data_IF_928575351286
#
_entry.id   IF_928575351286
#
_cell.length_a   1.000
_cell.length_b   1.000
_cell.length_c   1.000
_cell.angle_alpha   90.00
_cell.angle_beta   90.00
_cell.angle_gamma   90.00
#
_symmetry.space_group_name_H-M   'P 1'
#
loop_
_entity.id
_entity.type
_entity.pdbx_description
1 polymer ?
#
# COMPACT_ATOMS: atom_id res chain seq x y z
N UNK A 1 14.88 -19.15 -25.52
CA UNK A 1 15.82 -19.29 -24.52
C UNK A 1 16.64 -18.07 -24.88
N UNK A 2 16.74 -17.52 -25.64
CA UNK A 2 17.26 -16.00 -25.76
C UNK A 2 17.27 -14.87 -24.56
N UNK A 3 15.83 -14.42 -24.66
CA UNK A 3 15.25 -13.91 -23.79
C UNK A 3 15.37 -13.79 -22.14
N UNK A 4 15.48 -14.95 -22.03
CA UNK A 4 15.64 -15.73 -20.81
C UNK A 4 17.18 -15.16 -19.54
N UNK A 5 18.14 -15.42 -20.61
CA UNK A 5 19.34 -15.30 -20.44
C UNK A 5 19.54 -13.55 -20.34
N UNK A 6 19.29 -12.87 -21.42
CA UNK A 6 19.55 -11.46 -21.54
C UNK A 6 19.28 -10.74 -19.84
N UNK A 7 17.81 -11.57 -19.58
CA UNK A 7 17.43 -10.82 -18.06
C UNK A 7 18.14 -11.24 -17.06
N UNK A 8 18.68 -12.40 -16.94
CA UNK A 8 19.38 -12.93 -16.06
C UNK A 8 20.89 -12.24 -16.10
N UNK A 9 21.47 -11.78 -17.29
CA UNK A 9 22.45 -11.30 -17.52
C UNK A 9 22.59 -9.73 -17.13
N UNK A 10 21.16 -8.89 -17.15
CA UNK A 10 21.05 -7.72 -16.86
C UNK A 10 21.11 -7.49 -14.98
N UNK A 11 20.32 -8.47 -14.60
CA UNK A 11 20.30 -8.73 -12.83
C UNK A 11 21.81 -8.70 -12.42
N UNK A 12 22.54 -9.08 -13.28
CA UNK A 12 23.84 -9.84 -12.66
C UNK A 12 24.28 -10.61 -11.75
N UNK A 13 25.23 -10.99 -11.30
CA UNK A 13 25.47 -11.87 -9.91
C UNK A 13 24.81 -10.75 -8.60
N UNK A 14 23.64 -9.91 -8.62
CA UNK A 14 23.41 -8.87 -7.94
C UNK A 14 22.35 -10.10 -7.02
N UNK A 15 22.65 -10.41 -5.83
CA UNK A 15 21.75 -11.15 -5.05
C UNK A 15 20.41 -10.82 -5.49
N UNK A 16 19.75 -11.80 -5.92
CA UNK A 16 18.05 -11.34 -5.38
C UNK A 16 18.01 -10.86 -3.80
N UNK A 17 17.47 -9.66 -3.81
CA UNK A 17 17.33 -9.24 -1.94
C UNK A 17 16.66 -10.02 -1.35
N UNK A 18 16.44 -11.09 -1.13
CA UNK A 18 15.71 -11.83 -0.21
C UNK A 18 16.66 -13.47 -0.14
N UNK A 19 17.08 -13.91 1.12
CA UNK A 19 17.59 -14.98 0.81
C UNK A 19 17.60 -16.54 -0.34
N UNK A 20 18.63 -16.41 -0.85
CA UNK A 20 19.08 -17.28 -1.44
C UNK A 20 19.35 -18.90 -0.49
N UNK A 21 19.67 -19.78 -1.16
CA UNK A 21 19.77 -20.90 -0.35
C UNK A 21 21.38 -21.16 -0.32
N UNK A 22 22.34 -19.81 -0.50
CA UNK A 22 23.74 -19.61 -0.07
C UNK A 22 23.59 -18.84 1.11
N UNK A 23 22.59 -18.03 1.28
CA UNK A 23 23.11 -17.52 2.87
C UNK A 23 23.09 -18.17 3.92
N UNK A 24 23.96 -17.81 4.59
CA UNK A 24 24.05 -18.33 5.77
C UNK A 24 22.51 -18.67 6.39
N UNK A 25 21.86 -18.06 6.74
CA UNK A 25 20.36 -17.73 7.72
C UNK A 25 19.52 -18.29 6.70
N UNK A 26 19.36 -19.10 5.94
CA UNK A 26 18.56 -19.23 4.57
C UNK A 26 17.64 -20.67 5.19
N UNK A 27 18.33 -21.16 6.45
CA UNK A 27 18.39 -22.37 7.11
C UNK A 27 17.89 -22.21 8.61
N UNK A 28 18.13 -20.78 8.75
CA UNK A 28 17.83 -20.54 10.36
C UNK A 28 16.76 -19.85 10.32
N UNK A 29 16.08 -19.70 9.02
CA UNK A 29 14.53 -18.91 9.56
C UNK A 29 13.77 -20.65 9.22
N UNK A 30 13.21 -20.76 10.62
CA UNK A 30 12.58 -21.59 10.80
C UNK A 30 10.66 -20.97 10.93
N UNK A 31 10.05 -20.78 10.35
CA UNK A 31 8.39 -20.02 10.84
C UNK A 31 7.82 -21.68 10.90
N UNK A 32 7.87 -21.65 12.29
CA UNK A 32 6.83 -22.89 12.56
C UNK A 32 5.28 -22.27 13.48
N UNK A 33 5.45 -21.67 13.64
CA UNK A 33 4.21 -20.83 13.78
C UNK A 33 2.60 -20.64 12.81
N UNK A 34 2.83 -21.71 12.20
CA UNK A 34 1.46 -22.14 11.33
C UNK A 34 0.08 -22.48 12.09
N UNK A 35 -0.59 -21.90 11.46
CA UNK A 35 -2.02 -22.20 11.71
C UNK A 35 -2.38 -23.50 11.26
N UNK A 36 -3.66 -24.08 11.84
CA UNK A 36 -4.04 -25.62 10.97
C UNK A 36 -5.59 -24.75 10.02
N UNK A 37 -5.64 -25.68 9.03
CA UNK A 37 -6.52 -25.59 7.91
C UNK A 37 -8.18 -25.67 8.81
N UNK A 38 -9.01 -24.96 8.90
CA UNK A 38 -10.00 -25.39 10.01
C UNK A 38 -11.38 -25.89 9.18
N UNK A 39 -11.03 -26.51 8.44
CA UNK A 39 -12.38 -27.47 7.16
C UNK A 39 -11.96 -28.63 7.16
N UNK A 40 -11.32 -28.62 6.21
CA UNK A 40 -11.14 -30.07 5.27
C UNK A 40 -9.80 -30.67 6.33
N UNK A 41 -9.19 -30.22 7.31
CA UNK A 41 -8.07 -31.16 8.08
C UNK A 41 -6.96 -31.04 7.20
N UNK A 42 -6.56 -30.32 6.23
CA UNK A 42 -5.59 -30.46 5.13
C UNK A 42 -4.09 -29.88 5.79
N UNK A 43 -4.60 -29.84 7.16
CA UNK A 43 -2.82 -29.20 8.10
C UNK A 43 -2.66 -28.13 7.57
N UNK A 44 -0.96 -27.53 7.79
CA UNK A 44 -0.65 -26.58 8.43
C UNK A 44 -0.72 -25.51 7.47
N UNK A 45 -1.37 -24.30 7.41
CA UNK A 45 -0.74 -23.25 6.16
C UNK A 45 0.14 -22.29 6.19
N UNK A 46 0.60 -21.71 5.61
CA UNK A 46 1.50 -21.49 5.20
C UNK A 46 0.95 -19.71 5.13
N UNK A 47 0.06 -19.93 4.47
CA UNK A 47 -1.58 -18.98 3.57
C UNK A 47 -2.55 -19.36 3.85
N UNK A 48 -3.52 -18.37 4.78
CA UNK A 48 -4.67 -19.40 4.86
C UNK A 48 -5.66 -19.00 4.04
N UNK A 49 -6.86 -19.28 4.31
CA UNK A 49 -7.94 -18.88 2.89
C UNK A 49 -8.30 -18.02 2.04
N UNK A 50 -8.02 -17.27 1.16
CA UNK A 50 -8.24 -16.07 0.40
C UNK A 50 -8.59 -15.61 -0.66
N UNK A 51 -8.83 -14.83 -0.94
CA UNK A 51 -9.25 -14.68 -2.58
C UNK A 51 -7.90 -13.39 -3.12
N UNK A 52 -7.16 -13.33 -4.41
CA UNK A 52 -6.32 -12.20 -4.47
C UNK A 52 -6.72 -11.22 -4.11
N UNK A 53 -6.53 -10.20 -4.04
CA UNK A 53 -6.86 -8.65 -4.14
C UNK A 53 -6.18 -7.59 -5.21
N UNK A 54 -7.05 -6.78 -5.68
CA UNK A 54 -6.22 -5.98 -6.61
C UNK A 54 -6.11 -6.59 -7.87
N UNK A 55 -6.84 -7.60 -8.66
CA UNK A 55 -6.66 -7.67 -9.99
C UNK A 55 -7.70 -7.07 -10.68
N UNK A 56 -7.29 -7.30 -12.13
CA UNK A 56 -8.11 -6.42 -13.01
C UNK A 56 -8.90 -7.91 -13.02
N UNK A 57 -10.26 -8.03 -13.61
CA UNK A 57 -11.26 -8.72 -13.21
C UNK A 57 -11.12 -9.50 -14.41
N UNK A 58 -11.34 -11.16 -13.83
CA UNK A 58 -11.51 -12.09 -14.77
C UNK A 58 -9.59 -12.07 -15.25
N UNK A 59 -8.82 -11.42 -14.66
CA UNK A 59 -7.40 -11.49 -14.94
C UNK A 59 -6.85 -12.83 -14.47
N UNK A 60 -5.71 -13.82 -15.39
CA UNK A 60 -5.24 -14.89 -15.14
C UNK A 60 -4.19 -14.76 -13.79
N UNK A 61 -4.01 -15.59 -12.54
CA UNK A 61 -3.07 -15.44 -12.06
C UNK A 61 -2.18 -17.23 -12.25
N UNK A 62 -0.63 -16.88 -12.27
CA UNK A 62 0.19 -17.79 -12.43
C UNK A 62 0.72 -18.24 -11.80
N UNK A 63 1.21 -19.48 -11.09
CA UNK A 63 1.88 -19.74 -10.28
C UNK A 63 2.88 -20.38 -10.24
N UNK A 64 4.20 -20.48 -10.33
CA UNK A 64 5.48 -21.22 -10.32
C UNK A 64 6.24 -21.60 -9.05
N UNK A 65 5.99 -22.80 -9.00
CA UNK A 65 6.52 -23.40 -7.57
C UNK A 65 7.94 -24.08 -7.44
N UNK A 66 8.87 -23.73 -6.26
CA UNK A 66 9.65 -24.16 -5.93
C UNK A 66 10.11 -24.54 -5.06
N UNK A 67 10.40 -26.09 -4.69
CA UNK A 67 10.47 -26.44 -3.07
C UNK A 67 11.65 -26.98 -3.58
N UNK A 68 12.17 -26.27 -2.14
CA UNK A 68 14.09 -26.81 -2.18
C UNK A 68 13.69 -28.65 -1.59
N UNK A 69 14.55 -29.01 -2.22
CA UNK A 69 15.05 -30.75 -1.76
C UNK A 69 16.42 -30.56 -2.35
N UNK A 70 16.97 -31.06 -0.30
CA UNK A 70 18.66 -31.72 -0.44
C UNK A 70 18.69 -32.61 -1.57
N UNK A 71 20.39 -32.18 -2.17
CA UNK A 71 20.07 -33.65 -3.72
C UNK A 71 19.99 -35.62 -2.63
N UNK A 72 19.05 -35.92 -3.55
CA UNK A 72 19.18 -37.26 -4.12
C UNK A 72 19.27 -38.09 -2.68
N UNK A 73 18.29 -38.70 -2.00
CA UNK A 73 18.31 -39.84 -1.64
C UNK A 73 16.78 -40.43 -2.14
N UNK A 74 16.51 -41.44 -2.97
CA UNK A 74 15.69 -42.00 -3.58
C UNK A 74 14.13 -41.91 -2.71
N UNK A 75 13.46 -41.61 -2.27
CA UNK A 75 12.24 -42.26 -1.26
C UNK A 75 10.76 -42.93 -2.58
N UNK A 76 11.37 -43.31 -2.87
CA UNK A 76 9.98 -44.55 -4.02
C UNK A 76 8.87 -44.87 -3.00
N UNK A 77 7.87 -43.81 -2.55
CA UNK A 77 6.75 -44.32 -1.78
C UNK A 77 5.63 -43.56 -2.53
N UNK A 78 4.79 -44.58 -2.30
CA UNK A 78 3.05 -43.69 -3.37
C UNK A 78 2.27 -43.56 -2.43
N UNK A 79 2.67 -42.81 -0.93
CA UNK A 79 1.68 -42.38 0.27
C UNK A 79 1.91 -40.42 -0.01
N UNK A 80 0.68 -39.78 0.35
CA UNK A 80 0.85 -38.84 0.50
C UNK A 80 2.03 -38.00 1.78
N UNK A 81 2.75 -37.69 1.32
CA UNK A 81 3.80 -37.05 1.93
C UNK A 81 3.42 -36.06 2.78
N UNK A 82 3.18 -35.85 3.92
CA UNK A 82 2.75 -35.09 4.87
C UNK A 82 3.99 -33.95 4.68
N UNK A 83 5.20 -33.96 4.29
CA UNK A 83 6.12 -33.22 4.28
C UNK A 83 5.96 -32.33 2.78
N UNK A 84 5.11 -32.67 1.65
CA UNK A 84 5.17 -31.67 0.45
C UNK A 84 4.27 -30.69 0.72
N UNK A 85 4.91 -29.58 -0.35
CA UNK A 85 3.60 -28.40 -0.40
C UNK A 85 2.79 -28.59 -0.99
N UNK A 86 1.15 -28.28 -1.05
CA UNK A 86 0.25 -28.14 -1.51
C UNK A 86 -0.53 -26.60 -1.82
N UNK A 87 -1.06 -26.36 -2.68
CA UNK A 87 -2.23 -25.62 -2.70
C UNK A 87 -3.75 -26.07 -2.97
N UNK A 88 -4.28 -25.59 -1.86
CA UNK A 88 -5.59 -26.00 -1.72
C UNK A 88 -6.74 -25.37 -2.06
N UNK A 89 -7.88 -25.42 -2.26
CA UNK A 89 -8.86 -24.45 -3.30
C UNK A 89 -10.37 -25.36 -2.83
N UNK A 90 -10.98 -24.07 -2.43
CA UNK A 90 -12.47 -24.79 -2.31
C UNK A 90 -12.97 -23.62 -2.59
N UNK A 91 -14.40 -23.96 -2.77
CA UNK A 91 -15.54 -22.89 -3.07
C UNK A 91 -16.21 -22.12 -2.32
N UNK A 92 -15.94 -20.95 -2.73
CA UNK A 92 -16.24 -19.39 -1.63
C UNK A 92 -17.53 -19.88 -0.97
N UNK A 93 -17.83 -19.54 -0.24
CA UNK A 93 -18.93 -19.52 1.00
C UNK A 93 -19.32 -21.09 1.42
N UNK A 94 -18.39 -21.82 0.33
CA UNK A 94 -19.11 -23.53 0.41
C UNK A 94 -17.68 -24.13 1.10
N UNK A 95 -18.28 -24.90 2.09
CA UNK A 95 -17.86 -26.41 3.35
C UNK A 95 -17.93 -27.73 3.06
N UNK A 96 -19.40 -27.32 2.74
CA UNK A 96 -19.77 -29.40 2.67
C UNK A 96 -18.94 -29.41 1.04
N UNK A 97 -18.95 -28.92 0.29
CA UNK A 97 -18.28 -29.68 -0.95
C UNK A 97 -16.63 -29.82 -0.42
N UNK A 98 -16.17 -30.98 -0.76
CA UNK A 98 -14.96 -31.53 -0.41
C UNK A 98 -13.62 -30.50 -0.84
N UNK A 99 -13.06 -29.82 -0.25
CA UNK A 99 -11.93 -28.99 -0.89
C UNK A 99 -10.82 -29.70 -1.34
N UNK A 100 -10.32 -29.11 -2.77
CA UNK A 100 -9.15 -29.76 -3.49
C UNK A 100 -7.91 -29.58 -3.32
N UNK A 101 -7.13 -30.60 -2.82
CA UNK A 101 -5.73 -30.75 -2.34
C UNK A 101 -4.53 -30.74 -3.58
N UNK A 102 -3.67 -30.17 -3.59
CA UNK A 102 -3.04 -30.50 -5.20
C UNK A 102 -1.86 -30.33 -4.51
N UNK A 103 -0.78 -31.49 -4.62
CA UNK A 103 0.61 -31.59 -4.44
C UNK A 103 1.30 -30.69 -5.50
N UNK A 104 2.20 -30.34 -4.65
CA UNK A 104 3.74 -28.88 -5.76
C UNK A 104 4.78 -29.72 -5.84
N UNK A 105 5.29 -30.32 -6.52
CA UNK A 105 6.68 -30.16 -6.84
C UNK A 105 7.43 -29.64 -6.82
N UNK A 106 8.89 -29.17 -6.64
CA UNK A 106 9.82 -28.49 -7.95
C UNK A 106 9.61 -28.30 -9.00
N UNK A 107 9.59 -26.99 -9.83
CA UNK A 107 9.54 -26.76 -11.13
C UNK A 107 7.87 -26.75 -11.45
N UNK A 108 6.65 -27.64 -10.93
CA UNK A 108 5.12 -27.12 -10.80
C UNK A 108 4.83 -26.10 -11.06
N UNK A 109 3.81 -25.83 -12.15
CA UNK A 109 3.31 -24.58 -12.31
C UNK A 109 1.73 -24.73 -12.44
N UNK A 110 0.84 -23.65 -11.31
CA UNK A 110 -1.15 -23.59 -11.73
C UNK A 110 -1.13 -22.39 -12.11
N UNK A 111 -2.23 -22.72 -12.41
CA UNK A 111 -3.34 -21.58 -13.07
C UNK A 111 -4.22 -21.36 -12.48
N UNK A 112 -4.48 -20.21 -12.07
CA UNK A 112 -6.39 -19.45 -11.86
C UNK A 112 -6.95 -19.09 -12.65
N UNK A 113 -7.87 -19.35 -13.42
CA UNK A 113 -8.25 -18.91 -14.93
C UNK A 113 -9.24 -18.07 -14.56
N UNK A 114 -9.49 -16.94 -15.17
CA UNK A 114 -11.30 -16.36 -15.28
C UNK A 114 -11.24 -16.03 -13.94
N UNK A 115 -12.58 -15.98 -13.79
CA UNK A 115 -13.24 -16.08 -12.49
C UNK A 115 -13.12 -17.10 -10.85
N UNK A 116 -11.82 -17.91 -11.21
CA UNK A 116 -11.73 -18.60 -10.07
C UNK A 116 -11.48 -17.98 -9.30
N UNK A 117 -10.51 -17.41 -9.08
CA UNK A 117 -10.28 -16.23 -7.48
C UNK A 117 -11.01 -15.51 -7.27
N UNK A 118 -12.55 -15.49 -8.21
CA UNK A 118 -13.36 -14.53 -7.24
C UNK A 118 -14.90 -15.59 -6.99
N UNK A 119 -14.69 -17.01 -7.91
CA UNK A 119 -15.72 -18.06 -7.38
C UNK A 119 -15.02 -19.19 -6.23
N UNK A 120 -13.83 -19.10 -6.19
CA UNK A 120 -12.92 -20.19 -5.10
C UNK A 120 -12.33 -19.19 -4.47
N UNK A 121 -12.41 -19.68 -2.95
CA UNK A 121 -10.91 -19.23 -1.88
C UNK A 121 -9.85 -20.39 -2.41
N UNK A 122 -8.16 -20.13 -2.21
CA UNK A 122 -7.08 -20.80 -2.47
C UNK A 122 -6.41 -20.54 -0.70
N UNK A 123 -5.21 -21.55 -0.94
CA UNK A 123 -4.75 -21.19 0.85
C UNK A 123 -3.21 -22.45 0.44
N UNK A 124 -2.26 -21.78 0.81
CA UNK A 124 -1.11 -22.46 0.79
C UNK A 124 -0.94 -23.59 1.83
N UNK A 125 -1.15 -24.80 1.63
CA UNK A 125 -0.51 -25.92 3.24
C UNK A 125 0.93 -26.27 3.35
N UNK A 126 1.51 -25.77 4.18
CA UNK A 126 3.38 -26.03 4.40
C UNK A 126 3.74 -27.22 4.00
N UNK A 127 4.93 -27.43 3.45
CA UNK A 127 5.48 -29.01 3.42
C UNK A 127 6.54 -28.57 4.33
N UNK A 128 7.46 -29.23 4.65
CA UNK A 128 8.48 -29.16 6.22
C UNK A 128 9.63 -28.78 5.22
N UNK A 129 9.85 -28.58 4.23
CA UNK A 129 11.41 -27.81 3.21
C UNK A 129 10.96 -26.70 3.15
N UNK A 130 11.91 -25.66 3.14
CA UNK A 130 11.69 -24.04 2.11
C UNK A 130 11.31 -24.50 1.23
N UNK A 131 10.74 -23.06 0.82
CA UNK A 131 9.60 -23.18 -0.42
C UNK A 131 9.66 -21.72 -1.26
N UNK A 132 9.93 -21.74 -2.12
CA UNK A 132 9.52 -20.53 -3.01
C UNK A 132 8.55 -20.52 -3.96
N UNK A 133 7.89 -19.13 -4.11
CA UNK A 133 6.52 -19.53 -5.45
C UNK A 133 6.77 -17.72 -5.80
N UNK A 134 6.78 -17.94 -7.45
CA UNK A 134 6.49 -16.46 -8.20
C UNK A 134 5.06 -16.35 -8.83
N UNK A 135 4.46 -15.96 -8.22
CA UNK A 135 3.02 -15.60 -8.39
C UNK A 135 2.65 -14.29 -9.47
N UNK A 136 2.70 -14.59 -10.59
CA UNK A 136 2.76 -13.89 -11.81
C UNK A 136 0.52 -13.65 -11.20
N UNK A 137 0.78 -11.96 -11.53
CA UNK A 137 -0.22 -11.18 -11.83
C UNK A 137 -1.13 -10.17 -12.52
N UNK A 138 -2.13 -9.88 -12.95
CA UNK A 138 -2.31 -8.30 -13.20
C UNK A 138 -2.73 -7.35 -12.70
N UNK A 139 -2.18 -7.04 -11.90
CA UNK A 139 -2.18 -5.75 -10.93
C UNK A 139 -3.25 -5.01 -11.46
N UNK A 140 -4.80 -4.69 -10.94
CA UNK A 140 -5.61 -3.32 -11.21
C UNK A 140 -4.41 -2.02 -10.71
N UNK A 141 -4.32 -1.41 -11.73
CA UNK A 141 -3.63 -0.45 -11.42
C UNK A 141 -4.05 0.87 -12.05
N UNK A 142 -5.18 1.04 -12.48
CA UNK A 142 -5.65 2.50 -12.77
C UNK A 142 -4.98 3.35 -12.13
N UNK A 143 -5.07 3.70 -10.95
CA UNK A 143 -4.89 4.29 -9.54
C UNK A 143 -3.83 4.42 -8.96
N UNK A 144 -3.06 2.98 -9.61
CA UNK A 144 -1.52 2.23 -8.63
C UNK A 144 -0.64 2.53 -9.02
N UNK A 145 -0.10 3.70 -10.46
CA UNK A 145 1.09 3.80 -10.99
C UNK A 145 1.37 5.31 -10.76
N UNK A 146 2.56 4.95 -10.57
CA UNK A 146 3.58 6.35 -10.39
C UNK A 146 2.69 7.68 -11.04
N UNK A 147 2.81 7.18 -12.54
CA UNK A 147 2.62 8.12 -13.73
C UNK A 147 0.99 8.95 -13.06
N UNK A 148 0.12 7.84 -12.72
CA UNK A 148 -1.15 8.27 -12.77
C UNK A 148 -1.31 9.75 -11.42
N UNK A 149 -0.82 9.34 -10.41
CA UNK A 149 -0.25 9.77 -8.96
C UNK A 149 0.34 11.32 -9.64
N UNK A 150 1.52 11.03 -10.13
CA UNK A 150 2.13 12.41 -10.28
C UNK A 150 0.86 13.20 -11.58
N UNK A 151 0.43 12.74 -11.98
CA UNK A 151 -0.67 13.52 -13.13
C UNK A 151 -1.90 14.10 -12.39
N UNK A 152 -2.13 13.25 -11.19
CA UNK A 152 -3.17 13.56 -9.91
C UNK A 152 -2.59 14.89 -9.21
N UNK A 153 -0.89 15.11 -8.73
CA UNK A 153 -0.71 15.97 -8.49
C UNK A 153 -0.73 17.04 -9.00
N UNK A 154 -0.20 16.80 -10.59
CA UNK A 154 0.03 17.87 -11.07
C UNK A 154 -1.41 18.34 -11.79
N UNK A 155 -2.30 18.03 -11.77
CA UNK A 155 -3.41 18.71 -11.50
C UNK A 155 -4.19 19.76 -10.32
N UNK A 156 -3.98 19.01 -9.19
CA UNK A 156 -3.95 20.23 -7.80
C UNK A 156 -3.29 21.18 -8.37
N UNK A 157 -1.57 21.26 -8.38
CA UNK A 157 -1.01 22.04 -8.21
C UNK A 157 -1.36 23.29 -9.86
N UNK A 158 -2.25 22.89 -10.55
CA UNK A 158 -2.82 24.16 -11.34
C UNK A 158 -3.49 24.88 -10.48
N UNK A 159 -4.20 24.96 -9.75
CA UNK A 159 -4.48 25.94 -8.54
C UNK A 159 -3.57 26.87 -7.64
N UNK A 160 -2.40 26.36 -7.62
CA UNK A 160 -1.53 26.77 -7.06
C UNK A 160 -0.71 28.29 -8.01
N UNK A 161 -0.28 29.22 -7.48
CA UNK A 161 0.04 30.41 -8.46
C UNK A 161 1.16 30.99 -7.47
N UNK A 162 2.18 31.12 -8.06
CA UNK A 162 3.33 31.85 -7.36
C UNK A 162 3.75 33.12 -7.92
N UNK A 163 3.28 33.89 -7.20
CA UNK A 163 3.89 35.30 -7.65
C UNK A 163 5.11 35.99 -8.04
N UNK A 164 6.11 36.08 -9.19
CA UNK A 164 7.29 36.19 -9.56
C UNK A 164 8.39 36.98 -8.67
N UNK A 165 7.74 37.95 -8.37
CA UNK A 165 8.33 39.41 -7.89
C UNK A 165 8.36 38.99 -6.42
N UNK A 166 7.34 38.55 -5.56
CA UNK A 166 7.49 38.10 -4.27
C UNK A 166 8.03 36.90 -3.85
N UNK A 167 7.95 36.04 -4.43
CA UNK A 167 7.57 34.53 -4.21
C UNK A 167 6.78 33.94 -3.45
N UNK A 168 5.78 34.79 -3.20
CA UNK A 168 4.04 34.88 -2.13
C UNK A 168 3.43 33.79 -3.21
N UNK A 169 2.66 32.62 -2.24
CA UNK A 169 2.05 31.86 -2.65
C UNK A 169 0.50 32.11 -2.66
N UNK A 170 -0.50 32.11 -3.90
CA UNK A 170 -2.00 31.92 -3.60
C UNK A 170 -2.52 31.08 -4.36
N UNK A 171 -4.03 31.23 -4.39
CA UNK A 171 -4.88 30.50 -4.94
C UNK A 171 -5.49 30.79 -6.15
N UNK A 172 -5.39 30.68 -7.65
CA UNK A 172 -6.14 31.23 -8.72
C UNK A 172 -7.53 31.34 -8.57
N UNK A 173 -8.21 30.17 -8.19
CA UNK A 173 -9.56 30.27 -8.13
C UNK A 173 -9.89 29.84 -6.35
N UNK A 174 -11.39 29.87 -5.80
CA UNK A 174 -11.86 29.64 -4.46
C UNK A 174 -13.05 28.58 -5.30
N UNK A 175 -13.07 27.85 -5.95
CA UNK A 175 -14.37 27.14 -6.55
C UNK A 175 -14.40 26.10 -5.95
N UNK A 176 -15.26 25.64 -4.74
CA UNK A 176 -15.57 24.61 -4.02
C UNK A 176 -14.88 23.29 -4.62
N UNK A 177 -16.00 22.73 -5.51
CA UNK A 177 -15.19 21.50 -5.88
C UNK A 177 -13.72 21.69 -6.79
N UNK A 178 -12.74 22.78 -6.56
CA UNK A 178 -11.83 22.45 -7.15
C UNK A 178 -11.34 22.42 -5.84
N UNK A 179 -11.43 23.18 -4.78
CA UNK A 179 -10.65 22.86 -3.77
C UNK A 179 -10.76 21.66 -2.58
N UNK A 180 -12.20 21.11 -2.86
CA UNK A 180 -12.90 19.90 -2.51
C UNK A 180 -11.36 18.57 -3.26
N UNK A 181 -11.58 18.51 -4.18
CA UNK A 181 -10.72 17.67 -5.43
C UNK A 181 -9.51 17.70 -5.20
N UNK A 182 -8.91 18.87 -4.44
CA UNK A 182 -7.49 19.82 -4.48
C UNK A 182 -6.87 18.66 -2.93
N UNK A 183 -7.85 18.99 -2.07
CA UNK A 183 -7.38 18.01 -1.02
C UNK A 183 -7.90 16.92 -0.76
N UNK A 184 -8.64 16.04 -1.26
CA UNK A 184 -8.76 14.54 -2.36
C UNK A 184 -7.60 14.32 -2.72
N UNK A 185 -6.87 14.91 -3.43
CA UNK A 185 -5.51 14.56 -4.16
C UNK A 185 -3.91 14.42 -3.28
N UNK A 186 -4.27 15.55 -1.80
CA UNK A 186 -3.52 15.77 -1.25
C UNK A 186 -3.86 14.45 -0.21
N UNK A 187 -4.49 14.00 0.49
CA UNK A 187 -5.23 12.85 0.85
C UNK A 187 -4.39 11.33 0.13
N UNK A 188 -4.68 11.86 -0.89
CA UNK A 188 -3.96 10.24 -1.98
C UNK A 188 -2.98 10.05 -2.02
N UNK A 189 -2.24 11.52 -2.28
CA UNK A 189 -0.50 11.42 -2.07
C UNK A 189 -0.13 11.01 -0.96
N UNK A 190 -0.98 11.69 0.29
CA UNK A 190 -0.42 11.39 1.45
C UNK A 190 -0.57 9.88 2.28
N UNK A 191 -1.41 9.57 1.73
CA UNK A 191 -1.97 8.28 2.72
C UNK A 191 -1.57 6.65 1.56
N UNK A 192 -1.90 6.91 0.47
CA UNK A 192 -1.69 5.70 -0.42
C UNK A 192 -0.62 5.56 -1.29
N UNK A 193 0.52 6.49 -0.88
CA UNK A 193 1.77 6.87 -1.84
C UNK A 193 3.23 7.01 -0.49
N UNK A 194 3.10 8.12 0.23
CA UNK A 194 3.68 8.47 0.72
C UNK A 194 4.17 7.70 2.48
N UNK A 195 2.64 7.41 3.09
CA UNK A 195 2.76 6.82 4.35
C UNK A 195 2.65 4.86 3.87
N UNK A 196 2.42 4.96 2.73
CA UNK A 196 2.78 3.49 2.42
C UNK A 196 4.28 3.04 2.11
N UNK A 197 4.73 4.25 1.34
CA UNK A 197 6.50 3.33 1.08
C UNK A 197 7.12 3.93 2.59
N UNK A 198 7.08 5.10 3.25
CA UNK A 198 7.89 5.01 4.20
C UNK A 198 7.62 3.69 5.26
N UNK A 199 6.20 3.44 5.74
CA UNK A 199 5.88 2.04 6.52
C UNK A 199 6.44 1.41 6.26
N UNK A 200 6.93 1.17 4.78
CA UNK A 200 7.96 -0.66 4.67
C UNK A 200 9.60 -0.04 5.31
N UNK A 201 9.88 1.22 5.94
CA UNK A 201 11.44 0.98 6.47
C UNK A 201 12.21 1.16 5.08
N UNK A 202 13.09 1.05 5.40
CA UNK A 202 14.47 1.30 4.30
C UNK A 202 14.73 0.21 3.50
N UNK A 203 13.59 -0.85 3.09
CA UNK A 203 14.05 -2.46 3.09
C UNK A 203 14.40 -2.35 1.50
N UNK A 204 13.55 -1.33 0.44
CA UNK A 204 13.52 -1.11 -0.89
C UNK A 204 15.12 -0.82 -1.01
N UNK A 205 16.10 -0.17 -0.19
CA UNK A 205 17.37 0.50 -0.74
C UNK A 205 18.11 -0.77 -0.97
N UNK A 206 17.99 -1.99 -0.10
CA UNK A 206 18.57 -3.06 -0.80
C UNK A 206 18.65 -3.24 -2.38
N UNK A 207 17.26 -3.16 -2.67
CA UNK A 207 17.59 -3.82 -4.44
C UNK A 207 17.23 -2.53 -5.34
N UNK A 208 17.25 -1.08 -4.83
CA UNK A 208 16.66 -0.10 -6.11
C UNK A 208 16.62 0.70 -5.47
N UNK A 209 17.40 2.15 -6.00
CA UNK A 209 17.15 3.39 -5.56
C UNK A 209 15.90 4.28 -6.49
N UNK A 210 15.72 3.54 -7.49
CA UNK A 210 14.20 4.30 -8.52
C UNK A 210 13.27 4.88 -7.56
N UNK A 211 12.53 4.36 -6.85
CA UNK A 211 11.75 5.13 -5.91
C UNK A 211 11.97 5.78 -5.24
N UNK A 212 12.82 6.01 -4.82
CA UNK A 212 13.51 7.30 -3.71
C UNK A 212 13.22 8.83 -4.39
N UNK A 213 13.91 8.42 -5.46
CA UNK A 213 13.90 10.03 -6.23
C UNK A 213 12.29 10.30 -6.57
N UNK A 214 11.68 9.72 -7.21
CA UNK A 214 9.42 9.28 -7.11
C UNK A 214 9.15 10.05 -5.79
N UNK A 215 9.79 9.04 -4.81
CA UNK A 215 8.93 9.58 -3.46
C UNK A 215 9.62 11.35 -2.93
N UNK A 216 10.76 11.44 -3.36
CA UNK A 216 11.13 12.75 -3.09
C UNK A 216 10.49 13.74 -3.77
N UNK A 217 10.09 13.54 -5.14
CA UNK A 217 9.22 14.51 -6.13
C UNK A 217 7.63 14.61 -5.30
N UNK A 218 6.96 12.95 -4.94
CA UNK A 218 5.82 13.35 -4.14
C UNK A 218 5.64 13.91 -3.15
N UNK A 219 6.65 14.10 -2.48
CA UNK A 219 6.58 14.74 -0.80
C UNK A 219 6.75 16.70 -1.66
N UNK A 220 7.34 16.85 -2.36
CA UNK A 220 7.77 18.56 -3.11
C UNK A 220 6.14 18.89 -3.20
N UNK A 221 5.66 17.71 -4.22
CA UNK A 221 4.22 18.31 -4.25
C UNK A 221 2.77 18.23 -3.22
N UNK A 222 3.15 16.96 -2.19
CA UNK A 222 2.25 16.52 -0.93
C UNK A 222 2.54 18.34 0.13
N UNK A 223 3.62 18.45 0.13
CA UNK A 223 4.12 20.28 0.86
C UNK A 223 3.83 21.00 0.29
N UNK A 224 4.07 21.39 -1.01
CA UNK A 224 3.16 22.51 -2.11
C UNK A 224 1.48 22.12 -1.17
N UNK A 225 0.88 20.97 -1.62
CA UNK A 225 -0.79 21.05 -1.43
C UNK A 225 -0.67 20.99 0.37
N UNK A 226 0.02 21.18 1.40
CA UNK A 226 -0.24 21.71 2.74
C UNK A 226 0.22 23.52 2.62
N UNK A 227 0.45 24.01 1.23
CA UNK A 227 0.56 25.51 1.49
C UNK A 227 -0.98 25.74 1.04
N UNK A 228 -1.48 25.19 -0.18
CA UNK A 228 -2.63 25.16 -0.75
C UNK A 228 -3.56 25.20 0.56
N UNK A 229 -3.58 24.25 1.25
CA UNK A 229 -4.68 24.17 2.13
C UNK A 229 -4.70 25.44 3.64
N UNK A 230 -3.51 25.72 3.75
CA UNK A 230 -2.87 26.89 4.50
C UNK A 230 -3.74 28.39 4.05
N UNK A 231 -3.61 28.47 2.53
CA UNK A 231 -4.12 29.70 1.87
C UNK A 231 -5.60 28.89 1.83
N UNK A 232 -6.44 28.31 1.97
CA UNK A 232 -7.90 28.38 1.49
C UNK A 232 -8.20 28.52 3.31
N UNK A 233 -7.52 27.74 4.04
CA UNK A 233 -7.92 28.52 5.61
C UNK A 233 -8.27 29.78 5.66
N UNK A 234 -6.71 30.80 5.01
CA UNK A 234 -7.14 32.33 5.22
C UNK A 234 -7.95 32.53 4.47
N UNK A 235 -8.03 32.17 3.25
CA UNK A 235 -9.68 32.80 2.59
C UNK A 235 -10.47 32.58 3.11
N UNK A 236 -10.78 31.58 3.88
CA UNK A 236 -11.99 31.61 4.98
C UNK A 236 -12.24 32.96 5.93
N UNK A 237 -10.81 32.84 6.36
CA UNK A 237 -11.11 33.92 7.60
C UNK A 237 -11.21 35.60 6.92
N UNK A 238 -11.44 35.65 5.46
CA UNK A 238 -11.48 37.13 4.78
C UNK A 238 -13.06 37.44 4.74
N UNK A 239 -12.73 38.65 5.18
CA UNK A 239 -14.36 39.17 5.57
C UNK A 239 -15.35 39.49 3.85
N UNK A 240 -14.20 39.26 2.82
CA UNK A 240 -14.32 39.99 1.79
C UNK A 240 -15.62 38.20 1.03
N UNK A 241 -15.54 37.43 1.44
CA UNK A 241 -16.46 36.03 1.16
C UNK A 241 -17.49 36.12 1.86
N UNK A 242 -18.63 36.11 1.30
CA UNK A 242 -19.76 36.04 1.62
C UNK A 242 -20.40 34.95 1.98
N UNK A 243 -21.56 34.40 3.61
CA UNK A 243 -22.06 33.75 4.23
C UNK A 243 -22.00 32.04 3.41
N UNK A 244 -22.95 32.41 2.45
CA UNK A 244 -23.21 31.26 1.60
C UNK A 244 -21.73 30.84 0.76
N UNK A 245 -20.83 31.62 -0.06
CA UNK A 245 -19.52 30.77 -0.25
C UNK A 245 -18.91 30.36 0.67
N UNK A 246 -18.48 31.16 2.11
CA UNK A 246 -17.92 29.85 2.99
C UNK A 246 -18.48 28.93 3.43
N UNK A 247 -19.70 28.80 3.30
CA UNK A 247 -20.50 27.51 3.46
C UNK A 247 -20.34 26.33 2.97
N UNK A 248 -19.75 26.99 1.39
CA UNK A 248 -19.98 25.74 -0.15
C UNK A 248 -18.70 25.58 -0.22
N UNK A 249 -17.60 26.53 0.67
CA UNK A 249 -15.86 25.98 0.08
C UNK A 249 -15.79 25.49 1.72
N UNK A 250 -16.58 25.45 2.72
CA UNK A 250 -16.56 24.42 3.90
C UNK A 250 -16.78 23.05 4.08
N UNK A 251 -18.43 22.61 2.88
CA UNK A 251 -19.28 22.13 2.68
C UNK A 251 -17.73 21.15 1.91
N UNK A 252 -16.85 21.40 0.79
CA UNK A 252 -16.08 20.24 0.49
C UNK A 252 -14.92 20.28 0.78
N UNK A 253 -14.45 20.90 1.69
CA UNK A 253 -13.02 21.01 2.19
C UNK A 253 -13.03 20.12 3.61
N UNK A 254 -14.13 20.29 4.22
CA UNK A 254 -14.53 19.66 5.68
C UNK A 254 -14.09 18.37 6.00
N UNK A 255 -15.06 17.14 4.63
CA UNK A 255 -14.73 15.82 4.47
C UNK A 255 -13.42 15.25 4.63
N UNK A 256 -12.33 15.97 3.54
CA UNK A 256 -11.02 15.29 3.66
C UNK A 256 -10.05 15.78 4.34
N UNK A 257 -10.48 17.11 5.11
CA UNK A 257 -9.68 17.32 6.65
C UNK A 257 -9.78 17.01 7.28
N UNK A 258 -11.40 16.26 7.98
CA UNK A 258 -12.04 15.03 8.66
C UNK A 258 -10.84 13.50 8.21
N UNK A 259 -10.68 13.17 7.23
CA UNK A 259 -10.30 11.70 6.59
C UNK A 259 -8.74 11.95 7.14
N UNK A 260 -8.27 13.29 6.83
CA UNK A 260 -6.74 13.17 6.85
C UNK A 260 -5.80 13.36 8.62
N UNK A 261 -6.93 13.86 9.12
CA UNK A 261 -6.82 13.68 10.69
C UNK A 261 -7.10 12.42 11.17
N UNK A 262 -7.66 11.82 11.10
CA UNK A 262 -7.98 10.52 11.23
C UNK A 262 -7.42 9.20 10.99
N UNK A 263 -6.39 9.45 9.57
CA UNK A 263 -5.43 8.56 8.93
C UNK A 263 -4.32 9.31 9.39
N UNK A 264 -4.30 10.25 9.46
CA UNK A 264 -2.55 10.74 10.38
C UNK A 264 -2.62 9.99 11.61
N UNK A 265 -3.70 10.10 12.56
CA UNK A 265 -3.36 9.14 13.85
C UNK A 265 -3.66 7.84 13.69
N UNK A 266 -3.89 6.99 12.80
CA UNK A 266 -4.11 5.85 12.63
C UNK A 266 -2.69 5.26 11.71
N UNK A 267 -2.07 5.91 11.13
CA UNK A 267 -0.87 5.82 10.25
C UNK A 267 -0.24 6.14 11.74
N UNK A 268 0.13 6.76 12.47
CA UNK A 268 0.66 6.81 14.07
C UNK A 268 0.44 5.46 14.83
N UNK A 269 -0.53 5.52 14.66
CA UNK A 269 -0.66 4.24 15.90
C UNK A 269 -0.17 2.81 15.61
N UNK A 270 -0.20 2.63 14.04
CA UNK A 270 0.35 1.50 13.47
C UNK A 270 1.79 1.42 13.21
N UNK A 271 2.42 2.51 13.43
CA UNK A 271 3.97 3.12 13.33
C UNK A 271 4.32 2.40 14.52
N UNK A 272 3.49 2.74 15.77
CA UNK A 272 4.14 2.82 17.30
C UNK A 272 3.49 1.34 17.84
N UNK A 273 2.90 0.45 17.09
CA UNK A 273 2.82 -0.65 17.54
C UNK A 273 3.93 -1.31 17.77
N UNK A 274 3.50 -2.42 18.89
CA UNK A 274 4.44 -3.17 19.30
C UNK A 274 5.35 -4.12 18.38
N UNK A 275 4.40 -4.31 17.32
CA UNK A 275 4.75 -5.83 16.18
C UNK A 275 5.76 -4.71 15.54
N UNK A 276 5.44 -3.26 15.35
CA UNK A 276 6.58 -2.66 13.99
C UNK A 276 8.01 -2.27 15.38
N UNK A 277 7.80 -1.82 16.53
CA UNK A 277 8.81 -2.38 17.16
C UNK A 277 10.11 -3.38 17.16
N UNK A 278 9.08 -4.74 16.98
CA UNK A 278 10.14 -5.65 17.37
C UNK A 278 10.91 -6.03 15.47
N UNK A 279 10.55 -4.91 14.27
CA UNK A 279 11.03 -5.50 13.32
C UNK A 279 12.68 -4.99 13.28
N UNK A 280 13.40 -5.57 12.22
CA UNK A 280 15.53 -5.06 12.53
C UNK A 280 15.16 -3.89 11.98
N UNK A 281 16.30 -2.85 12.53
CA UNK A 281 16.40 -1.80 11.84
C UNK A 281 16.37 -1.67 10.61
N UNK A 282 16.69 -2.01 9.73
CA UNK A 282 15.73 -1.26 8.23
C UNK A 282 14.67 -1.62 7.47
N UNK A 283 13.70 -2.49 8.57
CA UNK A 283 12.60 -2.35 7.89
C UNK A 283 11.37 -1.91 9.65
N UNK A 284 12.10 -1.33 10.34
CA UNK A 284 11.34 -0.44 11.37
C UNK A 284 10.42 0.47 10.10
N UNK A 285 8.73 0.83 10.33
CA UNK A 285 8.16 1.66 9.78
C UNK A 285 8.82 2.90 10.11
N UNK A 286 8.57 4.03 9.37
CA UNK A 286 9.24 5.65 9.18
C UNK A 286 8.33 5.98 9.27
N UNK A 287 7.90 6.59 10.38
CA UNK A 287 6.53 7.93 10.43
C UNK A 287 7.22 9.05 9.70
N UNK A 288 7.03 8.87 7.92
CA UNK A 288 7.06 9.64 7.84
C UNK A 288 5.79 10.04 6.10
N UNK A 289 5.22 11.25 5.75
CA UNK A 289 6.44 12.64 6.68
C UNK A 289 5.56 12.98 7.82
N UNK A 290 6.15 13.83 8.63
CA UNK A 290 5.89 14.20 9.93
C UNK A 290 6.91 15.48 10.76
N UNK A 291 6.12 16.52 11.35
CA UNK A 291 6.71 17.42 11.78
C UNK A 291 5.86 17.76 13.03
N UNK A 292 6.44 18.40 14.11
CA UNK A 292 6.23 19.27 15.37
C UNK A 292 5.83 20.47 15.07
N UNK A 293 4.89 20.99 15.84
CA UNK A 293 4.61 22.35 16.25
C UNK A 293 5.62 23.41 15.86
N UNK A 294 6.64 23.14 16.33
CA UNK A 294 7.90 24.40 16.17
C UNK A 294 8.32 24.49 14.51
N UNK A 295 8.08 23.66 13.82
CA UNK A 295 8.44 23.45 12.62
C UNK A 295 8.27 24.60 11.74
N UNK A 296 8.72 25.81 11.82
CA UNK A 296 8.24 26.93 10.78
C UNK A 296 8.59 26.60 9.02
N UNK A 297 8.89 25.36 8.36
CA UNK A 297 9.03 25.07 7.36
C UNK A 297 7.55 24.78 6.83
N UNK A 298 7.00 24.11 8.15
CA UNK A 298 5.29 23.44 7.45
C UNK A 298 4.59 24.66 7.79
N UNK A 299 3.29 24.93 6.87
CA UNK A 299 2.28 25.78 6.77
C UNK A 299 0.66 25.70 7.99
N UNK A 300 1.32 24.69 8.44
CA UNK A 300 0.07 23.85 9.07
C UNK A 300 0.57 23.13 10.19
N UNK A 301 -0.11 22.66 11.42
CA UNK A 301 0.37 21.98 12.35
C UNK A 301 0.43 20.51 11.83
N UNK A 302 0.58 19.04 12.27
CA UNK A 302 0.46 18.20 11.72
C UNK A 302 -1.04 17.31 12.43
N UNK A 303 -1.25 17.89 13.39
CA UNK A 303 -2.85 17.78 14.30
C UNK A 303 -3.37 18.29 13.83
N UNK A 304 -4.90 18.45 12.72
CA UNK A 304 -5.39 19.06 12.68
C UNK A 304 -6.94 19.27 13.59
N UNK A 305 -6.85 18.91 14.89
CA UNK A 305 -8.28 18.51 15.38
C UNK A 305 -8.45 19.92 15.48
N UNK A 306 -7.65 21.09 15.77
CA UNK A 306 -8.27 22.16 16.64
C UNK A 306 -8.68 23.22 15.78
N UNK A 307 -8.20 23.20 14.03
CA UNK A 307 -8.74 23.47 12.89
C UNK A 307 -10.04 23.08 12.68
N UNK A 308 -10.22 21.79 12.31
CA UNK A 308 -11.39 21.34 12.07
C UNK A 308 -12.47 21.54 13.00
N UNK A 309 -11.96 21.75 14.24
CA UNK A 309 -13.20 22.00 15.45
C UNK A 309 -13.93 23.50 15.23
N UNK A 310 -12.86 24.23 14.53
CA UNK A 310 -13.20 25.46 14.33
C UNK A 310 -13.94 25.92 13.47
N UNK A 311 -13.73 24.74 12.20
CA UNK A 311 -14.37 25.04 10.91
C UNK A 311 -15.72 24.94 10.80
N UNK A 312 -15.55 23.03 11.77
CA UNK A 312 -17.15 23.11 12.20
C UNK A 312 -17.87 23.75 12.58
N UNK A 313 -17.60 24.56 13.87
CA UNK A 313 -18.06 25.50 14.45
C UNK A 313 -18.21 26.94 13.49
N UNK A 314 -17.80 27.05 12.46
CA UNK A 314 -18.04 28.14 11.83
C UNK A 314 -18.85 27.72 10.67
N UNK A 315 -18.73 26.74 9.97
CA UNK A 315 -19.89 26.54 9.18
C UNK A 315 -21.27 26.36 10.05
N UNK A 316 -20.89 26.16 10.99
CA UNK A 316 -22.99 25.73 11.86
C UNK A 316 -23.27 27.08 12.24
N UNK A 317 -22.50 27.90 12.56
CA UNK A 317 -22.75 29.54 13.20
C UNK A 317 -23.35 30.34 11.86
N UNK A 318 -23.02 29.52 10.26
CA UNK A 318 -22.98 30.58 9.46
C UNK A 318 -24.69 29.87 8.60
N UNK A 319 -24.91 28.85 8.62
CA UNK A 319 -25.94 27.59 8.45
C UNK A 319 -26.90 28.56 9.03
N UNK A 320 -26.81 28.68 10.37
CA UNK A 320 -27.64 29.65 11.03
C UNK A 320 -28.28 31.02 10.18
N UNK A 321 -27.45 31.48 9.88
CA UNK A 321 -27.96 32.82 9.00
C UNK A 321 -28.25 33.33 7.74
N UNK A 322 -28.14 31.54 6.80
CA UNK A 322 -28.86 31.51 5.63
C UNK A 322 -30.15 31.56 5.66
#
# INVERSE_FOLDING_TARGET
MHKKRKLLEQIGDGHLPYLSSKDDTFYDLNMSFLKEEPYFGMGKMAVSWHHDENLVEQSTVAVYNYSYQESSNDVNGEDEDPTRWHVGLKIAWDIETPGLLMPLSSGDCYLMLDDLNKTHQHCVIAGCQPRFSSTHRVAESSTGTLQYIKSQCNSALQNLHMNPDTGAADLKNLEPNVLGQTEEIHNEVEFEWLRQFWFQGKRYNKCTTFWKEAMTELEIHWKQMETMTSLVLKAIENENLTVDEKCNILKNILPPLVERQDLRHDWRERCRSKLAKMLPPDQVPCFYPYWNDDNKTMPLPFDLHNIISALQKTLEENELKL
#
